data_IF_860186823901
#
_entry.id   IF_860186823901
#
_cell.length_a   1.000
_cell.length_b   1.000
_cell.length_c   1.000
_cell.angle_alpha   90.00
_cell.angle_beta   90.00
_cell.angle_gamma   90.00
#
_symmetry.space_group_name_H-M   'P 1'
#
loop_
_entity.id
_entity.type
_entity.pdbx_description
1 polymer ?
#
# COMPACT_ATOMS: atom_id res chain seq x y z
N UNK A 1 12.73 -30.69 -16.33
CA UNK A 1 12.95 -29.81 -14.79
C UNK A 1 11.56 -28.77 -15.05
N UNK A 2 10.75 -28.96 -13.97
CA UNK A 2 9.73 -28.22 -14.24
C UNK A 2 10.05 -27.10 -13.53
N UNK A 3 10.77 -25.92 -13.68
CA UNK A 3 11.16 -24.39 -12.82
C UNK A 3 9.75 -24.39 -12.65
N UNK A 4 10.23 -23.07 -11.28
CA UNK A 4 8.99 -22.24 -10.60
C UNK A 4 9.43 -20.86 -11.12
N UNK A 5 8.62 -19.60 -11.80
CA UNK A 5 8.91 -18.26 -12.07
C UNK A 5 8.12 -17.74 -10.93
N UNK A 6 8.95 -16.77 -10.26
CA UNK A 6 8.69 -15.77 -8.98
C UNK A 6 8.53 -14.65 -9.83
N UNK A 7 7.65 -13.67 -9.37
CA UNK A 7 7.62 -12.58 -9.12
C UNK A 7 8.14 -12.07 -7.63
N UNK A 8 8.94 -11.14 -7.52
CA UNK A 8 9.45 -10.33 -6.21
C UNK A 8 9.19 -8.82 -6.46
N UNK A 9 8.07 -8.10 -5.98
CA UNK A 9 8.62 -6.74 -5.74
C UNK A 9 8.38 -6.19 -4.08
N UNK A 10 9.11 -4.60 -3.94
CA UNK A 10 9.17 -4.23 -3.55
C UNK A 10 8.21 -3.48 -2.55
N UNK A 11 9.00 -2.76 -1.08
CA UNK A 11 8.52 -2.25 -0.11
C UNK A 11 6.66 -1.50 -0.71
N UNK A 12 5.76 -2.61 -0.13
CA UNK A 12 3.96 -2.54 -0.27
C UNK A 12 4.04 -1.46 1.41
N UNK A 13 3.94 0.24 0.84
CA UNK A 13 4.02 0.75 2.42
C UNK A 13 2.58 1.24 1.99
N UNK A 14 1.40 0.88 2.39
CA UNK A 14 0.12 1.17 2.17
C UNK A 14 -0.10 1.80 3.07
N UNK A 15 0.13 1.85 4.41
CA UNK A 15 -0.35 3.14 5.21
C UNK A 15 0.11 4.70 5.20
N UNK A 16 1.40 4.49 4.52
CA UNK A 16 1.73 5.80 4.08
C UNK A 16 1.14 6.68 3.53
N UNK A 17 -0.14 6.29 3.00
CA UNK A 17 -1.16 7.61 2.40
C UNK A 17 -1.97 6.67 1.30
N UNK A 18 -1.63 5.61 0.45
CA UNK A 18 -2.31 4.52 0.28
C UNK A 18 -3.77 4.49 0.75
N UNK A 19 -3.39 4.05 1.91
CA UNK A 19 -4.84 3.29 2.86
C UNK A 19 -5.66 4.54 2.80
N UNK A 20 -5.46 5.61 2.59
CA UNK A 20 -6.16 6.67 2.89
C UNK A 20 -6.75 7.31 1.54
N UNK A 21 -6.36 6.56 0.59
CA UNK A 21 -7.41 6.65 -0.83
C UNK A 21 -7.93 5.36 -1.04
N UNK A 22 -7.92 4.10 -0.42
CA UNK A 22 -8.67 3.32 -0.29
C UNK A 22 -10.26 3.39 0.15
N UNK A 23 -11.17 2.08 -0.51
CA UNK A 23 -12.22 2.30 0.09
C UNK A 23 -12.68 2.72 1.87
N UNK A 24 -11.91 1.83 2.29
CA UNK A 24 -12.32 2.01 3.83
C UNK A 24 -10.50 2.57 5.05
N UNK A 25 -10.37 3.32 4.78
CA UNK A 25 -9.05 3.99 5.54
C UNK A 25 -9.03 3.60 6.21
N UNK A 26 -8.08 3.50 7.48
CA UNK A 26 -7.80 3.65 8.92
C UNK A 26 -7.14 4.84 9.29
N UNK A 27 -7.55 5.37 10.62
CA UNK A 27 -7.01 6.79 10.92
C UNK A 27 -5.64 6.95 10.63
N UNK A 28 -5.85 7.98 9.98
CA UNK A 28 -4.45 8.41 9.50
C UNK A 28 -2.99 8.90 10.48
N UNK A 29 -2.97 9.01 11.34
CA UNK A 29 -2.27 9.10 12.23
C UNK A 29 -0.99 8.29 12.04
N UNK A 30 -0.01 8.64 11.93
CA UNK A 30 1.40 7.87 11.43
C UNK A 30 2.24 9.00 12.86
N UNK A 31 3.49 8.55 12.86
CA UNK A 31 4.46 8.59 14.22
C UNK A 31 5.73 9.17 13.82
N UNK A 32 6.01 9.32 12.37
CA UNK A 32 6.85 9.84 11.78
C UNK A 32 7.52 11.51 12.09
N UNK A 33 9.12 11.36 12.74
CA UNK A 33 9.22 12.94 13.14
C UNK A 33 8.96 14.25 12.22
N UNK A 34 8.88 13.85 10.92
CA UNK A 34 8.19 14.89 10.01
C UNK A 34 7.05 15.13 9.72
N UNK A 35 6.24 13.86 9.85
CA UNK A 35 4.75 13.97 9.80
C UNK A 35 3.80 13.37 10.25
N UNK A 36 2.80 14.21 11.06
CA UNK A 36 1.91 13.37 11.67
C UNK A 36 0.72 12.56 11.25
N UNK A 37 0.44 13.10 9.81
CA UNK A 37 -0.73 12.20 9.10
C UNK A 37 -0.29 11.60 7.80
N UNK A 38 -0.97 10.80 7.96
CA UNK A 38 -0.62 10.08 5.79
C UNK A 38 -1.31 10.86 5.27
N UNK A 39 -2.71 11.47 5.80
CA UNK A 39 -2.82 12.57 4.47
C UNK A 39 -2.00 14.02 3.86
N UNK A 40 -0.66 14.09 4.94
CA UNK A 40 0.06 14.92 4.24
C UNK A 40 1.17 14.63 3.00
N UNK A 41 1.54 12.93 3.17
CA UNK A 41 2.32 12.51 2.33
C UNK A 41 1.17 12.41 0.96
N UNK A 42 -0.23 12.12 1.31
CA UNK A 42 -1.52 12.84 -0.08
C UNK A 42 -1.31 13.91 -0.88
N UNK A 43 -1.22 14.61 -0.02
CA UNK A 43 -1.81 16.39 0.06
C UNK A 43 -0.11 16.37 -1.26
N UNK A 44 0.83 15.83 -0.57
CA UNK A 44 2.25 16.12 -1.43
C UNK A 44 2.11 15.94 -2.45
N UNK A 45 1.72 14.55 -2.90
CA UNK A 45 1.72 14.40 -4.22
C UNK A 45 0.90 14.88 -5.38
N UNK A 46 -0.74 15.26 -4.29
CA UNK A 46 -1.16 15.89 -5.27
C UNK A 46 -1.09 16.94 -5.42
N UNK A 47 -0.19 17.64 -4.90
CA UNK A 47 0.45 19.10 -5.55
C UNK A 47 1.32 18.95 -6.52
N UNK A 48 1.81 17.80 -6.67
CA UNK A 48 3.24 17.69 -7.58
C UNK A 48 2.16 17.38 -8.78
N UNK A 49 1.04 16.07 -9.19
CA UNK A 49 0.29 15.37 -10.18
C UNK A 49 -1.00 15.55 -9.99
N UNK A 50 -1.21 16.54 -9.13
CA UNK A 50 -3.12 16.64 -9.26
C UNK A 50 -3.82 15.76 -8.96
N UNK A 51 -5.27 15.78 -8.86
CA UNK A 51 -5.68 15.50 -7.93
C UNK A 51 -5.92 13.54 -7.82
N UNK A 52 -6.15 13.09 -6.64
CA UNK A 52 -5.60 11.28 -6.66
C UNK A 52 -7.06 10.66 -6.06
N UNK A 53 -7.48 9.95 -6.76
CA UNK A 53 -8.51 9.36 -6.96
C UNK A 53 -9.14 8.79 -5.56
N UNK A 54 -10.50 9.54 -4.95
CA UNK A 54 -10.64 8.72 -3.60
C UNK A 54 -12.20 8.32 -3.60
N UNK A 55 -12.57 7.07 -3.35
CA UNK A 55 -11.84 5.97 -3.58
C UNK A 55 -11.15 5.63 -4.83
N UNK A 56 -9.83 5.18 -4.84
CA UNK A 56 -9.28 4.49 -5.54
C UNK A 56 -9.47 2.92 -5.55
N UNK A 57 -9.45 2.38 -7.06
CA UNK A 57 -9.78 1.08 -7.14
C UNK A 57 -8.66 0.66 -6.43
N UNK A 58 -8.61 -1.00 -6.25
CA UNK A 58 -7.58 -1.61 -5.45
C UNK A 58 -6.23 -2.01 -6.34
N UNK A 59 -6.76 -1.86 -7.79
CA UNK A 59 -5.31 -2.15 -8.86
C UNK A 59 -4.43 -0.98 -8.79
N UNK A 60 -5.53 0.69 -8.25
CA UNK A 60 -4.56 1.51 -8.47
C UNK A 60 -2.74 1.30 -8.18
N UNK A 61 -2.15 0.38 -7.11
CA UNK A 61 -0.84 0.64 -6.47
C UNK A 61 -0.46 -0.18 -8.20
N UNK A 62 -0.67 -1.04 -7.88
CA UNK A 62 -0.14 -2.48 -9.37
C UNK A 62 0.29 -1.30 -10.78
N UNK A 63 -0.59 -0.54 -11.00
CA UNK A 63 -0.91 0.16 -12.50
C UNK A 63 -0.24 -0.62 -13.46
N UNK A 64 1.42 -0.26 -14.28
CA UNK A 64 2.42 -0.91 -15.06
C UNK A 64 2.17 -2.03 -14.66
N UNK A 65 2.77 -2.60 -13.60
CA UNK A 65 2.90 -4.23 -13.34
C UNK A 65 2.13 -4.92 -13.50
N UNK A 66 0.78 -4.84 -13.43
CA UNK A 66 -0.38 -5.38 -14.09
C UNK A 66 0.10 -6.59 -15.40
N UNK A 67 0.44 -5.32 -16.16
CA UNK A 67 0.75 -5.65 -17.58
C UNK A 67 1.97 -6.80 -17.85
N UNK A 68 2.98 -6.65 -17.07
CA UNK A 68 4.19 -7.69 -16.74
C UNK A 68 3.29 -8.68 -15.93
N UNK A 69 2.79 -8.76 -14.98
CA UNK A 69 2.22 -10.29 -14.52
C UNK A 69 1.39 -10.89 -15.16
N UNK A 70 0.73 -9.86 -16.36
CA UNK A 70 0.06 -10.65 -17.03
C UNK A 70 0.72 -11.60 -18.33
N UNK A 71 1.77 -10.99 -18.78
CA UNK A 71 2.77 -11.79 -19.78
C UNK A 71 3.53 -12.65 -18.89
N UNK A 72 4.40 -12.86 -17.99
CA UNK A 72 5.12 -13.50 -17.49
C UNK A 72 4.34 -14.27 -16.96
N UNK A 73 2.77 -14.66 -16.12
CA UNK A 73 2.28 -15.84 -15.38
C UNK A 73 3.02 -16.58 -14.05
N UNK A 74 3.72 -15.67 -13.20
CA UNK A 74 4.55 -16.15 -12.40
C UNK A 74 3.26 -16.98 -11.23
N UNK A 75 4.51 -18.17 -11.03
CA UNK A 75 3.61 -19.10 -9.89
C UNK A 75 3.55 -18.77 -9.15
N UNK A 76 4.10 -17.62 -8.51
CA UNK A 76 3.89 -16.95 -7.16
C UNK A 76 4.62 -15.84 -7.46
N UNK A 77 3.80 -15.16 -6.69
CA UNK A 77 4.36 -13.47 -6.21
C UNK A 77 4.38 -13.40 -5.12
N UNK A 78 5.52 -12.77 -4.37
CA UNK A 78 5.98 -12.16 -3.58
C UNK A 78 6.62 -10.82 -3.07
N UNK A 79 5.64 -10.07 -2.02
CA UNK A 79 6.00 -8.64 -2.15
C UNK A 79 6.67 -8.29 -0.55
N UNK A 80 7.03 -7.40 -0.26
CA UNK A 80 7.50 -7.04 1.25
C UNK A 80 6.62 -6.07 1.28
N UNK A 81 5.58 -6.81 2.27
CA UNK A 81 4.57 -5.68 2.65
C UNK A 81 5.44 -4.97 3.82
N UNK A 82 5.68 -3.72 4.16
CA UNK A 82 6.18 -3.11 5.27
C UNK A 82 4.83 -1.87 6.24
N UNK A 83 3.85 -2.84 6.32
CA UNK A 83 2.52 -2.46 6.91
C UNK A 83 1.79 -3.49 7.57
N UNK A 84 1.66 -3.12 9.13
CA UNK A 84 0.72 -3.82 9.55
C UNK A 84 -0.98 -3.33 9.04
N UNK A 85 -1.57 -4.70 8.53
CA UNK A 85 -3.06 -4.92 8.77
C UNK A 85 -3.87 -5.12 9.81
N UNK A 86 -4.68 -4.30 10.14
CA UNK A 86 -5.39 -4.48 11.43
C UNK A 86 -6.19 -3.15 11.67
N UNK A 87 -7.48 -3.18 12.26
CA UNK A 87 -8.75 -2.11 12.58
C UNK A 87 -7.75 -1.17 13.83
N UNK A 88 -7.49 -2.11 14.49
CA UNK A 88 -6.79 -1.93 16.34
C UNK A 88 -5.47 -1.85 16.48
N UNK A 89 -5.24 -1.56 17.74
CA UNK A 89 -3.76 -1.89 18.47
C UNK A 89 -2.99 -0.97 18.71
N UNK A 90 -1.98 -0.82 19.13
CA UNK A 90 -1.12 0.15 19.99
C UNK A 90 0.22 0.01 18.86
N UNK A 91 0.70 1.38 18.72
CA UNK A 91 2.13 1.35 18.10
C UNK A 91 2.94 1.16 18.74
N UNK A 92 4.12 0.41 17.84
CA UNK A 92 5.57 -0.13 18.85
C UNK A 92 5.97 1.18 19.29
N UNK A 93 7.00 1.15 20.14
CA UNK A 93 7.67 2.80 20.54
C UNK A 93 8.98 2.45 19.89
N UNK A 94 8.66 2.80 18.23
CA UNK A 94 9.13 2.93 17.17
C UNK A 94 8.69 3.89 16.49
N UNK A 95 9.97 4.48 15.30
CA UNK A 95 9.33 5.65 14.83
C UNK A 95 8.67 5.60 13.69
N UNK A 96 8.67 4.25 12.94
CA UNK A 96 7.70 4.18 11.94
C UNK A 96 6.79 3.07 12.18
N UNK A 97 5.35 3.47 11.98
CA UNK A 97 4.47 2.55 11.87
C UNK A 97 3.26 3.03 11.55
N UNK A 98 2.95 1.72 10.13
CA UNK A 98 1.95 2.10 9.50
C UNK A 98 1.23 1.19 9.76
N UNK A 99 0.16 1.65 9.18
CA UNK A 99 -1.17 0.29 9.04
C UNK A 99 -2.09 0.57 8.14
N UNK A 100 -2.70 -0.76 7.37
CA UNK A 100 -3.62 -0.31 6.56
C UNK A 100 -5.57 -0.84 7.32
N UNK A 101 -6.02 -0.80 6.95
CA UNK A 101 -7.33 -1.24 7.50
C UNK A 101 -7.39 -2.54 6.69
N UNK A 102 -8.00 -3.92 7.60
CA UNK A 102 -8.26 -5.05 7.09
C UNK A 102 -9.43 -5.17 5.74
N UNK A 103 -10.35 -4.36 5.50
CA UNK A 103 -11.52 -4.40 4.55
C UNK A 103 -10.36 -3.82 3.43
N UNK A 104 -9.39 -3.53 3.59
CA UNK A 104 -8.67 -2.93 1.96
C UNK A 104 -7.49 -4.13 1.43
N UNK A 105 -7.85 -5.31 2.22
CA UNK A 105 -6.73 -6.22 1.73
C UNK A 105 -6.27 -6.63 0.64
N UNK A 106 -7.98 -6.31 -0.32
CA UNK A 106 -7.91 -6.42 -1.78
C UNK A 106 -6.92 -6.13 -2.69
N UNK A 107 -6.24 -4.71 -1.99
CA UNK A 107 -5.21 -3.60 -3.02
C UNK A 107 -3.65 -5.00 -2.66
N UNK A 108 -3.71 -6.33 -1.92
CA UNK A 108 -2.79 -7.11 -2.09
C UNK A 108 -3.04 -8.26 -3.63
N UNK A 109 -4.53 -8.44 -3.84
CA UNK A 109 -4.14 -9.30 -4.94
C UNK A 109 -4.51 -8.84 -5.89
N UNK A 110 -4.79 -7.58 -6.79
CA UNK A 110 -5.64 -6.64 -8.07
C UNK A 110 -4.68 -6.79 -9.22
#
# INVERSE_FOLDING_TARGET
MTGITLLLTGDVMTGRGIDQILPRPADPRIFEPYARSALDYLRLAERKHGPIPRPADFAYVWGAARERLAREAPDLRIVNLETAITADGRPEPKGINYRMHPANIGVLTA
#
